data_IF_951992022317
#
_entry.id   IF_951992022317
#
_cell.length_a   1.000
_cell.length_b   1.000
_cell.length_c   1.000
_cell.angle_alpha   90.00
_cell.angle_beta   90.00
_cell.angle_gamma   90.00
#
_symmetry.space_group_name_H-M   'P 1'
#
loop_
_entity.id
_entity.type
_entity.pdbx_description
1 polymer ?
#
# COMPACT_ATOMS: atom_id res chain seq x y z
N UNK A 1 12.58 -8.63 10.53
CA UNK A 1 12.15 -7.75 9.79
C UNK A 1 11.77 -7.54 8.43
N UNK A 2 10.46 -6.90 8.47
CA UNK A 2 9.71 -7.36 7.48
C UNK A 2 10.98 -6.58 5.77
N UNK A 3 10.67 -7.34 5.42
CA UNK A 3 11.56 -6.62 3.82
C UNK A 3 10.70 -6.14 2.92
N UNK A 4 9.41 -6.03 3.01
CA UNK A 4 8.85 -5.49 1.97
C UNK A 4 8.14 -4.21 3.12
N UNK A 5 8.58 -4.17 4.32
CA UNK A 5 8.18 -2.65 4.78
C UNK A 5 8.83 -1.31 4.11
N UNK A 6 9.56 -0.91 3.63
CA UNK A 6 10.23 0.37 2.61
C UNK A 6 9.55 -0.03 1.88
N UNK A 7 9.27 -1.16 1.23
CA UNK A 7 8.87 -0.75 -0.77
C UNK A 7 7.38 -0.36 0.01
N UNK A 8 6.54 -0.83 0.97
CA UNK A 8 5.00 -0.67 1.35
C UNK A 8 4.98 0.86 1.62
N UNK A 9 6.34 1.49 2.58
CA UNK A 9 6.62 2.53 2.76
C UNK A 9 6.36 4.02 1.56
N UNK A 10 7.19 3.13 0.40
CA UNK A 10 8.04 3.80 -0.49
C UNK A 10 6.76 3.77 -1.82
N UNK A 11 5.65 3.06 -1.80
CA UNK A 11 4.74 3.18 -3.01
C UNK A 11 3.31 3.68 -2.12
N UNK A 12 3.14 3.63 -0.58
CA UNK A 12 2.25 4.05 -0.03
C UNK A 12 2.45 5.22 0.36
N UNK A 13 3.82 5.97 0.70
CA UNK A 13 4.19 7.18 1.45
C UNK A 13 3.58 7.81 0.11
N UNK A 14 2.68 9.25 -0.32
CA UNK A 14 2.48 9.67 -1.03
C UNK A 14 3.14 11.47 -0.80
N UNK A 15 4.45 11.21 0.54
CA UNK A 15 5.03 12.59 0.36
C UNK A 15 6.58 12.31 0.08
N UNK A 16 6.74 10.82 -0.13
CA UNK A 16 7.75 10.20 0.05
C UNK A 16 9.11 10.51 0.98
N UNK A 17 8.26 11.17 2.21
CA UNK A 17 9.07 11.07 3.74
C UNK A 17 9.22 10.43 4.59
N UNK A 18 8.63 8.92 4.33
CA UNK A 18 9.25 7.86 4.79
C UNK A 18 8.38 7.85 6.08
N UNK A 19 7.33 8.36 6.40
CA UNK A 19 6.00 8.68 6.96
C UNK A 19 4.80 8.03 6.26
N UNK A 20 4.04 7.11 6.72
CA UNK A 20 2.72 6.67 6.15
C UNK A 20 1.69 7.61 7.08
N UNK A 21 0.50 8.30 6.36
CA UNK A 21 -0.15 8.73 6.48
C UNK A 21 -1.35 8.21 6.44
N UNK A 22 -2.48 8.50 8.03
CA UNK A 22 -3.47 7.96 8.20
C UNK A 22 -4.13 7.85 6.83
N UNK A 23 -3.86 8.65 5.45
CA UNK A 23 -4.87 8.48 4.42
C UNK A 23 -4.35 6.84 3.73
N UNK A 24 -2.79 7.35 3.69
CA UNK A 24 -2.00 6.02 2.63
C UNK A 24 -2.33 4.80 3.67
N UNK A 25 -2.46 4.57 4.70
CA UNK A 25 -2.70 3.71 5.43
C UNK A 25 -4.48 3.45 5.43
N UNK A 26 -5.42 4.13 4.88
CA UNK A 26 -6.91 3.59 4.61
C UNK A 26 -6.18 3.24 3.12
N UNK A 27 -5.89 3.52 2.69
CA UNK A 27 -5.70 3.07 0.61
C UNK A 27 -5.10 1.97 1.21
N UNK A 28 -3.97 1.27 1.82
CA UNK A 28 -3.56 0.40 2.22
C UNK A 28 -4.43 -0.63 3.21
N UNK A 29 -5.24 -0.66 3.90
CA UNK A 29 -6.10 -1.26 4.50
C UNK A 29 -7.58 -1.59 3.49
N UNK A 30 -7.85 -0.34 2.26
CA UNK A 30 -8.62 -0.75 1.17
C UNK A 30 -8.32 -1.55 0.22
N UNK A 31 -7.14 -1.59 -0.37
CA UNK A 31 -6.30 -2.64 -1.44
C UNK A 31 -6.33 -3.97 -0.43
N UNK A 32 -6.03 -4.29 0.83
CA UNK A 32 -5.84 -5.21 1.60
C UNK A 32 -7.08 -6.08 2.18
N UNK A 33 -8.60 -5.10 1.77
CA UNK A 33 -9.91 -5.77 2.21
C UNK A 33 -10.58 -6.77 0.83
N UNK A 34 -11.41 -7.68 1.76
CA UNK A 34 -11.66 -8.71 0.99
C UNK A 34 -12.85 -8.27 0.14
N UNK A 35 -13.03 -6.98 0.75
CA UNK A 35 -14.43 -6.26 0.00
C UNK A 35 -13.97 -6.03 -1.58
N UNK A 36 -12.44 -5.59 -1.31
CA UNK A 36 -11.64 -4.76 -2.56
C UNK A 36 -11.74 -6.01 -4.19
N UNK A 37 -12.27 -5.32 -5.61
CA UNK A 37 -12.06 -5.89 -6.50
C UNK A 37 -10.87 -6.56 -7.25
N UNK A 38 -10.99 -7.84 -7.38
CA UNK A 38 -9.52 -8.48 -7.49
C UNK A 38 -8.42 -7.67 -8.46
N UNK A 39 -9.19 -6.70 -9.70
CA UNK A 39 -8.45 -5.68 -10.53
C UNK A 39 -7.71 -4.81 -9.59
N UNK A 40 -8.55 -4.14 -8.78
CA UNK A 40 -7.70 -3.25 -7.89
C UNK A 40 -6.48 -3.97 -6.93
N UNK A 41 -6.82 -5.04 -6.85
CA UNK A 41 -5.95 -5.62 -5.70
C UNK A 41 -4.43 -6.34 -6.51
N UNK A 42 -4.93 -6.63 -7.94
CA UNK A 42 -3.77 -6.95 -8.64
C UNK A 42 -3.00 -5.56 -8.93
N UNK A 43 -3.55 -4.52 -9.32
CA UNK A 43 -2.95 -3.26 -9.69
C UNK A 43 -1.76 -3.00 -8.28
N UNK A 44 -2.40 -3.13 -7.38
CA UNK A 44 -1.56 -2.48 -5.61
C UNK A 44 -0.98 -3.63 -5.44
N UNK A 45 -1.00 -4.94 -5.88
CA UNK A 45 0.12 -6.22 -5.54
C UNK A 45 1.13 -5.91 -6.84
N UNK A 46 1.16 -5.21 -8.38
CA UNK A 46 2.36 -5.04 -9.19
C UNK A 46 2.87 -3.73 -8.64
N UNK A 47 1.97 -2.81 -7.97
CA UNK A 47 2.80 -1.19 -7.53
C UNK A 47 3.84 -1.61 -6.30
N UNK A 48 3.16 -3.02 -5.50
CA UNK A 48 4.35 -3.33 -4.27
C UNK A 48 5.25 -3.90 -3.96
N UNK A 49 4.67 -4.98 -5.65
CA UNK A 49 6.46 -6.24 -5.55
C UNK A 49 7.40 -5.31 -6.89
#
# INVERSE_FOLDING_TARGET
>A
YNPFRESILRVFSSKNDGKMSFEDFLDLSSALSDQCPEDVKAAWAFRIF
#
